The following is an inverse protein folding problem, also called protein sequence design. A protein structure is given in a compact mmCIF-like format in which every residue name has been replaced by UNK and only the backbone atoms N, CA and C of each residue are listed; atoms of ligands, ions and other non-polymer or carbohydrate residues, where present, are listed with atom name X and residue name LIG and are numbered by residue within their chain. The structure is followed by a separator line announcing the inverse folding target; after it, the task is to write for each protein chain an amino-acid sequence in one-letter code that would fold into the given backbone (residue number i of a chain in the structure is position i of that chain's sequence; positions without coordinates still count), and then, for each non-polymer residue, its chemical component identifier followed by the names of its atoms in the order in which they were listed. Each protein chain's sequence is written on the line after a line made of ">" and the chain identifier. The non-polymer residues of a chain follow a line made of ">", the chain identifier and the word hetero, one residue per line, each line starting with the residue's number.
data_IF_056759246781
#
_entry.id   IF_056759246781
#
_cell.length_a   1.000
_cell.length_b   1.000
_cell.length_c   1.000
_cell.angle_alpha   90.00
_cell.angle_beta   90.00
_cell.angle_gamma   90.00
#
_symmetry.space_group_name_H-M   'P 1'
#
loop_
_entity.id
_entity.type
_entity.pdbx_description
1 polymer ?
#
# COMPACT_ATOMS: atom_id res chain seq x y z
N UNK A 1 -2.81 11.48 25.43
CA UNK A 1 -2.69 11.87 26.70
C UNK A 1 -2.79 13.28 26.69
N UNK A 2 -3.12 14.36 25.90
CA UNK A 2 -3.80 15.62 25.77
C UNK A 2 -5.28 15.05 25.92
N UNK A 3 -5.83 14.30 25.84
CA UNK A 3 -7.60 14.26 26.04
C UNK A 3 -7.85 13.31 27.14
N UNK A 4 -7.16 13.00 27.78
CA UNK A 4 -7.14 11.55 29.12
C UNK A 4 -7.20 12.79 30.28
N UNK A 5 -8.84 12.61 30.36
CA UNK A 5 -9.05 12.97 32.17
C UNK A 5 -8.82 12.35 33.28
N UNK A 6 -8.67 11.03 32.96
CA UNK A 6 -7.68 10.47 34.28
C UNK A 6 -7.13 9.39 33.49
N UNK A 7 -5.57 8.96 33.63
CA UNK A 7 -5.46 8.32 32.63
C UNK A 7 -4.44 7.53 34.08
N UNK A 8 -3.78 6.18 34.44
CA UNK A 8 -2.75 5.98 34.95
C UNK A 8 -1.53 6.63 35.24
N UNK A 9 -1.35 7.39 34.05
CA UNK A 9 -0.13 7.84 33.92
C UNK A 9 -0.22 9.08 34.79
N UNK A 10 -1.50 10.25 34.71
CA UNK A 10 -1.94 11.05 35.74
C UNK A 10 -1.79 11.05 37.38
N UNK A 11 -2.00 9.82 37.76
CA UNK A 11 -1.66 9.03 39.19
C UNK A 11 -0.34 8.77 39.58
N UNK A 12 0.34 8.51 38.76
CA UNK A 12 1.81 8.84 38.73
C UNK A 12 2.64 9.96 38.67
N UNK A 13 2.54 10.57 37.61
CA UNK A 13 3.10 11.87 37.01
C UNK A 13 2.44 13.13 37.21
N UNK A 14 1.34 13.37 37.48
CA UNK A 14 0.72 14.19 37.86
C UNK A 14 -0.38 14.95 37.15
N UNK A 15 -0.96 16.07 37.11
CA UNK A 15 -1.80 16.17 36.51
C UNK A 15 -1.45 16.62 34.97
N UNK A 16 -2.55 16.64 33.89
CA UNK A 16 -2.07 16.87 32.75
C UNK A 16 -1.33 17.94 32.33
N UNK A 17 -0.81 17.91 31.24
CA UNK A 17 0.12 19.35 31.29
C UNK A 17 0.38 19.39 29.38
N UNK A 18 0.93 20.42 28.82
CA UNK A 18 1.40 20.60 27.34
C UNK A 18 2.58 20.07 27.56
N UNK A 19 3.21 20.07 28.74
CA UNK A 19 5.26 19.71 29.03
C UNK A 19 5.33 18.10 29.92
N UNK A 20 4.76 17.00 29.43
CA UNK A 20 4.58 15.71 30.20
C UNK A 20 5.87 15.03 30.17
N UNK A 21 6.94 15.27 31.54
CA UNK A 21 8.08 14.61 31.52
C UNK A 21 8.10 13.29 31.13
N UNK A 22 7.18 12.23 31.43
CA UNK A 22 7.33 11.20 30.80
C UNK A 22 6.84 10.77 29.33
N UNK A 23 6.59 11.49 29.00
CA UNK A 23 6.13 11.50 27.04
C UNK A 23 7.65 11.59 26.74
N UNK A 24 8.53 12.71 26.99
CA UNK A 24 9.43 13.08 26.88
C UNK A 24 10.23 11.84 27.13
N UNK A 25 10.66 11.66 28.00
CA UNK A 25 11.52 10.36 28.54
C UNK A 25 11.36 9.10 27.83
N UNK A 26 9.68 8.89 27.34
CA UNK A 26 9.46 7.93 26.28
C UNK A 26 9.90 7.91 25.42
N UNK A 27 10.11 9.17 24.63
CA UNK A 27 10.81 9.19 23.15
C UNK A 27 12.21 9.14 23.49
N UNK A 28 12.75 9.56 24.24
CA UNK A 28 14.23 9.31 24.59
C UNK A 28 14.56 7.99 24.67
N UNK A 29 13.88 6.93 25.79
CA UNK A 29 14.09 5.63 25.15
C UNK A 29 14.31 5.46 23.90
N UNK A 30 13.31 5.27 22.91
CA UNK A 30 12.72 5.06 21.67
C UNK A 30 14.05 5.60 20.47
N UNK A 31 14.60 7.00 20.87
CA UNK A 31 15.56 7.65 20.00
C UNK A 31 17.00 6.60 20.53
N UNK A 32 16.95 6.37 22.16
CA UNK A 32 18.34 5.99 22.62
C UNK A 32 18.15 4.88 21.57
N UNK A 33 17.42 3.88 21.73
CA UNK A 33 17.77 2.80 20.98
C UNK A 33 17.90 2.59 19.45
N UNK A 34 17.13 3.57 18.79
CA UNK A 34 17.26 3.70 17.28
C UNK A 34 18.45 4.17 17.13
N UNK A 35 18.92 4.84 18.22
CA UNK A 35 20.68 5.52 17.87
C UNK A 35 21.51 4.44 17.89
N UNK A 36 21.16 3.80 19.57
CA UNK A 36 22.17 2.19 19.39
C UNK A 36 22.17 1.34 18.39
N UNK A 37 21.41 1.05 17.37
CA UNK A 37 21.38 0.37 16.33
C UNK A 37 21.67 0.96 14.89
N UNK A 38 22.08 2.32 15.02
CA UNK A 38 22.29 3.23 13.84
C UNK A 38 21.53 3.28 12.83
N UNK A 39 19.97 3.61 13.62
CA UNK A 39 18.93 3.81 12.62
C UNK A 39 18.72 5.15 12.91
N UNK A 40 19.51 6.43 12.90
CA UNK A 40 18.49 7.40 13.07
C UNK A 40 18.52 7.64 12.05
N UNK A 41 18.98 8.19 10.86
CA UNK A 41 18.28 8.16 9.54
C UNK A 41 17.65 7.83 8.70
N UNK A 42 16.81 6.39 9.15
CA UNK A 42 16.03 5.72 8.72
C UNK A 42 14.18 5.69 9.46
N UNK A 43 14.50 6.05 10.56
CA UNK A 43 13.09 5.64 11.76
C UNK A 43 12.81 7.30 12.29
N UNK A 44 11.53 7.88 11.80
CA UNK A 44 11.31 8.94 12.65
C UNK A 44 10.03 8.99 13.49
N UNK A 45 10.29 9.22 14.73
CA UNK A 45 9.55 9.43 15.92
C UNK A 45 8.33 10.41 15.89
N UNK A 46 7.07 9.81 15.81
CA UNK A 46 5.92 10.64 15.65
C UNK A 46 5.40 10.59 16.93
N UNK A 47 4.89 12.24 17.46
CA UNK A 47 3.67 12.25 18.85
C UNK A 47 2.41 11.91 18.22
N UNK A 48 1.49 10.41 18.09
CA UNK A 48 0.21 10.14 17.35
C UNK A 48 -0.63 10.46 18.97
N UNK A 49 -1.54 11.07 17.88
CA UNK A 49 -3.03 11.46 19.06
C UNK A 49 -4.14 11.58 18.05
N UNK A 50 -5.78 11.41 18.73
CA UNK A 50 -6.91 11.57 18.05
C UNK A 50 -7.01 12.74 18.35
N UNK A 51 -7.56 13.92 17.87
CA UNK A 51 -8.45 15.14 17.33
C UNK A 51 -7.31 16.24 17.71
N UNK A 52 -6.20 15.87 17.03
CA UNK A 52 -5.28 16.79 17.17
C UNK A 52 -5.41 17.85 16.40
N UNK A 53 -5.98 18.31 15.38
CA UNK A 53 -6.54 19.58 14.92
C UNK A 53 -7.27 20.36 15.72
N UNK A 54 -7.88 19.80 16.93
CA UNK A 54 -8.83 20.79 17.80
C UNK A 54 -7.61 21.20 18.95
N UNK A 55 -6.35 20.74 18.84
CA UNK A 55 -5.00 21.11 20.09
C UNK A 55 -4.10 21.18 19.36
N UNK A 56 -4.02 21.94 18.59
CA UNK A 56 -2.63 22.76 17.71
C UNK A 56 -1.84 23.12 18.12
N UNK A 57 -1.76 24.07 19.06
CA UNK A 57 -0.34 25.07 19.81
C UNK A 57 -0.17 23.90 21.37
N UNK A 58 -1.32 23.18 21.60
CA UNK A 58 -0.57 22.24 22.75
C UNK A 58 0.27 21.08 22.07
N UNK A 59 -0.62 20.62 20.80
CA UNK A 59 0.66 18.96 20.20
C UNK A 59 2.10 20.31 20.10
N UNK A 60 2.19 21.28 19.56
CA UNK A 60 3.14 22.05 19.14
C UNK A 60 4.36 22.31 20.29
N UNK A 61 3.13 22.76 21.23
CA UNK A 61 4.58 22.98 22.67
C UNK A 61 4.78 21.72 23.23
N UNK A 62 4.21 20.67 23.12
CA UNK A 62 4.30 19.13 23.72
C UNK A 62 5.67 18.81 22.78
N UNK A 63 5.94 18.78 21.28
CA UNK A 63 6.39 18.02 20.90
C UNK A 63 7.77 18.84 20.51
N UNK A 64 7.92 20.50 21.10
CA UNK A 64 9.06 21.44 21.16
C UNK A 64 9.67 20.98 22.50
N UNK A 65 8.51 20.78 23.67
CA UNK A 65 9.76 20.34 24.82
C UNK A 65 10.28 19.23 24.46
N UNK A 66 9.69 18.59 23.61
CA UNK A 66 10.24 17.01 23.73
C UNK A 66 11.49 16.60 23.41
N UNK A 67 11.76 17.92 22.32
CA UNK A 67 12.75 17.86 21.62
C UNK A 67 13.75 19.71 21.97
N UNK A 68 13.47 19.77 23.41
CA UNK A 68 14.03 21.16 23.82
C UNK A 68 16.18 20.26 24.07
N UNK A 69 15.88 19.27 24.24
CA UNK A 69 17.64 18.14 24.54
C UNK A 69 18.05 17.86 23.27
N UNK A 70 17.67 18.49 21.58
CA UNK A 70 18.06 17.73 20.38
C UNK A 70 17.07 17.37 20.61
N UNK A 71 16.31 17.33 18.71
CA UNK A 71 15.59 16.62 18.22
C UNK A 71 15.36 15.14 17.61
N UNK A 72 14.51 14.66 18.70
CA UNK A 72 14.02 13.46 18.86
C UNK A 72 12.94 12.85 18.47
N UNK A 73 11.75 13.74 18.42
CA UNK A 73 10.49 13.58 17.75
C UNK A 73 10.56 14.21 16.70
N UNK A 74 10.53 13.67 15.61
CA UNK A 74 9.69 14.56 13.90
C UNK A 74 9.24 15.44 13.71
N UNK A 75 8.05 14.81 14.17
CA UNK A 75 6.64 15.20 14.06
C UNK A 75 5.56 14.48 14.31
N UNK A 76 3.94 14.66 14.11
CA UNK A 76 2.57 14.57 14.93
C UNK A 76 2.15 13.89 13.96
N UNK A 77 1.50 12.92 14.49
CA UNK A 77 0.65 11.21 13.85
C UNK A 77 -0.50 11.95 14.23
N UNK A 78 -1.55 12.06 12.85
CA UNK A 78 -3.03 12.34 13.01
C UNK A 78 -3.61 11.63 13.18
N UNK A 79 -4.12 10.83 13.96
CA UNK A 79 -5.37 9.78 14.01
C UNK A 79 -6.09 10.07 12.87
N UNK A 80 -7.23 11.05 13.12
CA UNK A 80 -7.83 11.50 12.31
C UNK A 80 -9.17 10.68 11.80
N UNK A 81 -9.77 10.01 12.73
CA UNK A 81 -11.35 9.71 13.56
C UNK A 81 -12.00 10.79 13.56
N UNK A 82 -12.76 10.94 12.35
CA UNK A 82 -13.57 12.15 11.61
C UNK A 82 -14.96 11.97 11.42
N UNK A 83 -15.83 12.94 11.28
CA UNK A 83 -17.01 12.81 10.58
C UNK A 83 -17.10 14.07 9.53
N UNK A 84 -17.95 13.51 8.44
CA UNK A 84 -18.51 14.58 7.34
C UNK A 84 -18.82 15.68 8.08
N UNK A 85 -19.28 15.97 8.84
CA UNK A 85 -19.92 16.81 9.69
C UNK A 85 -19.18 17.46 10.14
N UNK A 86 -18.41 17.12 11.17
CA UNK A 86 -16.96 17.75 12.04
C UNK A 86 -16.01 16.92 11.61
N UNK A 87 -14.44 17.46 11.72
CA UNK A 87 -14.13 19.00 11.22
C UNK A 87 -14.52 19.41 9.52
N UNK A 88 -14.82 20.78 9.32
CA UNK A 88 -15.13 21.10 8.47
C UNK A 88 -13.50 20.70 7.40
N UNK A 89 -13.32 20.52 6.55
CA UNK A 89 -12.17 19.98 5.71
C UNK A 89 -11.29 21.37 5.59
N UNK A 90 -11.75 22.35 5.57
CA UNK A 90 -11.40 23.39 6.00
C UNK A 90 -10.33 23.70 7.44
N UNK A 91 -11.26 23.74 8.37
CA UNK A 91 -10.34 23.90 10.00
C UNK A 91 -9.24 22.35 10.22
N UNK A 92 -9.43 21.16 9.44
CA UNK A 92 -8.54 19.91 9.55
C UNK A 92 -7.33 20.72 8.83
N UNK A 93 -7.40 20.97 7.40
CA UNK A 93 -6.05 20.72 6.78
C UNK A 93 -5.98 22.49 7.28
N UNK A 94 -6.44 23.34 7.95
CA UNK A 94 -5.73 24.65 8.28
C UNK A 94 -4.33 23.82 9.81
N UNK A 95 -5.34 22.97 10.51
CA UNK A 95 -4.26 22.50 11.46
C UNK A 95 -3.42 21.72 11.16
N UNK A 96 -3.33 20.87 9.93
CA UNK A 96 -2.27 20.18 8.49
C UNK A 96 -1.24 21.40 8.59
N UNK A 97 -1.89 22.32 8.05
CA UNK A 97 -0.98 23.62 7.51
C UNK A 97 0.11 24.41 8.96
N UNK A 98 -0.75 24.19 9.91
CA UNK A 98 -0.01 24.68 11.42
C UNK A 98 0.98 24.06 11.55
N UNK A 99 0.71 22.52 11.62
CA UNK A 99 1.97 21.58 11.87
C UNK A 99 2.98 21.63 11.01
N UNK A 100 3.25 21.62 9.65
CA UNK A 100 3.95 21.84 8.58
C UNK A 100 4.43 23.36 8.81
N UNK A 101 3.98 24.24 8.84
CA UNK A 101 4.54 25.65 9.08
C UNK A 101 5.43 25.55 10.89
N UNK A 102 5.26 24.97 11.59
CA UNK A 102 6.12 24.48 12.93
C UNK A 102 7.17 24.01 12.34
N UNK A 103 7.35 23.36 11.19
CA UNK A 103 8.52 22.42 10.61
C UNK A 103 8.52 21.02 11.31
N UNK A 104 6.96 20.23 11.01
CA UNK A 104 7.17 19.03 11.49
C UNK A 104 6.93 18.65 10.41
N UNK A 105 7.42 16.93 10.45
CA UNK A 105 6.91 15.94 9.69
C UNK A 105 5.34 15.58 10.17
N UNK A 106 4.01 15.35 8.82
CA UNK A 106 2.52 15.29 9.64
C UNK A 106 2.61 14.04 8.73
N UNK A 107 2.30 13.29 9.52
CA UNK A 107 1.65 11.75 9.00
C UNK A 107 -0.21 12.12 9.71
N UNK A 108 -1.04 11.60 8.53
CA UNK A 108 -2.42 11.24 8.56
C UNK A 108 -2.31 9.61 8.76
N UNK A 109 -2.84 8.99 10.42
CA UNK A 109 -2.02 7.87 10.50
C UNK A 109 -3.37 6.60 10.47
N UNK A 110 -4.31 7.03 10.88
CA UNK A 110 -5.73 6.00 11.60
C UNK A 110 -7.18 7.47 10.65
N UNK A 111 -7.28 7.23 9.43
CA UNK A 111 -8.21 7.98 8.62
C UNK A 111 -9.37 6.96 8.85
N UNK A 112 -10.37 7.30 9.23
CA UNK A 112 -11.79 6.85 8.74
C UNK A 112 -12.92 7.89 8.91
N UNK A 113 -13.81 7.83 8.62
CA UNK A 113 -14.85 8.98 8.57
C UNK A 113 -16.76 8.26 8.76
N UNK A 114 -17.22 8.94 9.78
CA UNK A 114 -18.89 8.75 10.25
C UNK A 114 -18.96 9.39 9.06
N UNK A 115 -20.54 8.88 8.19
CA UNK A 115 -20.38 9.76 7.52
C UNK A 115 -22.34 9.77 7.13
N UNK A 116 -23.30 10.30 6.64
CA UNK A 116 -24.70 10.26 6.19
C UNK A 116 -24.71 9.49 4.84
N UNK A 117 -23.69 8.83 4.18
CA UNK A 117 -24.14 7.92 2.94
C UNK A 117 -22.84 8.39 2.29
N UNK A 118 -22.60 7.46 1.68
CA UNK A 118 -21.51 7.34 0.04
C UNK A 118 -20.66 7.95 -0.26
N UNK A 119 -22.22 8.95 -0.50
CA UNK A 119 -21.62 10.22 -1.62
C UNK A 119 -21.05 11.44 -0.66
N UNK A 120 -21.94 11.69 0.30
CA UNK A 120 -21.10 12.15 1.78
C UNK A 120 -19.72 11.66 1.89
N UNK A 121 -19.88 10.86 2.36
CA UNK A 121 -18.20 10.32 2.41
C UNK A 121 -17.06 10.71 1.12
N UNK A 122 -17.74 10.24 -0.17
CA UNK A 122 -17.01 10.55 -1.58
C UNK A 122 -16.29 11.77 -1.65
N UNK A 123 -17.37 13.07 -1.17
CA UNK A 123 -17.49 14.06 -1.24
C UNK A 123 -15.97 14.69 -0.42
N UNK A 124 -16.17 14.48 1.25
CA UNK A 124 -15.68 14.93 1.86
C UNK A 124 -14.00 14.40 1.78
N UNK A 125 -14.05 13.18 1.65
CA UNK A 125 -12.79 12.88 1.36
C UNK A 125 -12.03 13.70 -0.42
N UNK A 126 -12.84 13.46 -1.07
CA UNK A 126 -12.61 13.98 -1.93
C UNK A 126 -11.71 15.36 -1.79
N UNK A 127 -12.34 16.46 -0.95
CA UNK A 127 -12.02 17.50 -0.56
C UNK A 127 -11.09 17.67 0.12
N UNK A 128 -10.50 16.91 1.07
CA UNK A 128 -9.66 16.71 2.01
C UNK A 128 -8.39 16.12 1.02
N UNK A 129 -8.83 15.15 0.64
CA UNK A 129 -7.27 14.99 -0.23
C UNK A 129 -6.82 16.25 -1.43
N UNK A 130 -7.32 16.46 -1.68
CA UNK A 130 -7.33 17.97 -2.58
C UNK A 130 -6.14 19.01 -1.72
N UNK A 131 -7.25 19.25 -0.74
CA UNK A 131 -6.16 20.39 0.04
C UNK A 131 -5.02 19.54 1.13
N UNK A 132 -4.95 18.13 1.62
CA UNK A 132 -3.84 18.11 1.68
C UNK A 132 -2.79 17.20 0.70
N UNK A 133 -3.16 16.90 -0.84
CA UNK A 133 -2.04 17.07 -1.79
C UNK A 133 -1.44 18.53 -1.94
N UNK A 134 -2.29 19.51 -1.86
CA UNK A 134 -2.03 20.95 -1.90
C UNK A 134 -0.73 21.50 -1.60
N UNK A 135 -1.05 21.01 0.00
CA UNK A 135 -0.09 21.33 1.36
C UNK A 135 1.54 20.72 1.00
N UNK A 136 1.08 19.36 0.09
CA UNK A 136 2.33 18.76 0.31
C UNK A 136 3.32 19.16 -0.62
N UNK A 137 2.36 19.58 -2.27
CA UNK A 137 2.98 20.15 -3.46
C UNK A 137 3.78 21.35 -3.12
N UNK A 138 3.18 22.20 -1.96
CA UNK A 138 4.05 23.52 -1.80
C UNK A 138 4.88 23.30 -0.97
N UNK A 139 5.11 22.43 -0.61
CA UNK A 139 6.58 21.85 -0.35
C UNK A 139 6.30 21.28 1.61
N UNK A 140 5.40 21.10 1.91
CA UNK A 140 5.11 20.51 3.09
C UNK A 140 5.14 19.24 3.48
N UNK A 141 5.97 18.99 4.73
CA UNK A 141 6.09 17.73 4.98
C UNK A 141 5.41 16.43 5.06
N UNK A 142 4.51 16.59 4.37
CA UNK A 142 3.31 15.21 4.97
C UNK A 142 3.98 13.59 4.26
N UNK A 143 4.14 13.08 4.98
CA UNK A 143 4.89 11.92 4.52
C UNK A 143 4.42 10.45 4.66
N UNK A 144 2.92 10.20 5.22
CA UNK A 144 2.16 9.20 5.43
C UNK A 144 0.94 9.53 5.27
N UNK A 145 -0.29 9.06 4.82
CA UNK A 145 -1.60 8.81 5.36
C UNK A 145 -2.21 6.92 5.20
N UNK A 146 -3.22 6.84 6.20
CA UNK A 146 -3.51 5.43 6.48
C UNK A 146 -4.49 5.58 6.28
N UNK A 147 -5.53 4.71 5.88
CA UNK A 147 -7.07 4.39 6.39
C UNK A 147 -7.10 3.24 7.61
N UNK A 148 -7.80 3.42 8.56
CA UNK A 148 -7.48 2.57 9.50
C UNK A 148 -8.74 1.90 9.33
N UNK A 149 -8.93 0.84 8.63
CA UNK A 149 -8.97 -0.48 8.14
C UNK A 149 -9.18 -0.78 6.55
N UNK A 150 -9.56 -2.05 6.60
CA UNK A 150 -9.79 -2.51 5.21
C UNK A 150 -11.00 -2.02 4.89
N UNK A 151 -11.96 -2.53 5.35
CA UNK A 151 -13.60 -2.45 4.92
C UNK A 151 -14.74 -2.29 6.34
N UNK A 152 -16.14 -2.16 5.47
CA UNK A 152 -16.90 -1.54 6.57
C UNK A 152 -17.33 -2.41 7.46
N UNK A 153 -17.38 -3.63 6.71
CA UNK A 153 -17.83 -4.85 7.63
C UNK A 153 -16.86 -5.25 8.78
N UNK A 154 -15.56 -4.93 8.66
CA UNK A 154 -14.47 -5.28 9.98
C UNK A 154 -13.89 -4.04 10.52
N UNK A 155 -14.90 -2.93 10.51
CA UNK A 155 -14.29 -1.97 10.91
C UNK A 155 -14.27 -1.76 12.52
N UNK A 156 -13.92 -0.95 13.31
CA UNK A 156 -13.78 -0.65 14.88
C UNK A 156 -15.28 0.19 15.18
N UNK A 157 -15.73 1.02 14.44
CA UNK A 157 -17.04 1.89 14.37
C UNK A 157 -18.13 1.20 13.33
N UNK A 158 -18.36 0.26 13.97
CA UNK A 158 -19.97 -0.97 13.22
C UNK A 158 -20.95 -0.08 13.11
N UNK A 159 -21.48 -0.30 11.86
CA UNK A 159 -22.79 0.62 11.48
C UNK A 159 -22.09 1.88 10.54
N UNK A 160 -20.96 2.09 10.54
CA UNK A 160 -20.95 3.84 10.30
C UNK A 160 -20.34 4.13 8.89
N UNK A 161 -19.89 2.78 8.58
CA UNK A 161 -19.73 2.53 7.04
C UNK A 161 -18.30 3.79 6.44
N UNK A 162 -17.09 3.52 7.25
CA UNK A 162 -16.29 5.32 7.41
C UNK A 162 -15.67 4.85 5.93
N UNK A 163 -15.40 3.23 5.48
CA UNK A 163 -14.02 3.22 4.78
C UNK A 163 -14.22 3.28 3.56
N UNK A 164 -13.25 2.80 2.66
CA UNK A 164 -13.07 3.29 1.19
C UNK A 164 -13.51 2.19 0.74
N UNK A 165 -13.68 1.09 1.25
CA UNK A 165 -14.50 -0.38 0.52
C UNK A 165 -15.51 -0.66 1.73
N UNK A 166 -16.84 -0.99 1.10
CA UNK A 166 -18.32 -1.89 1.47
C UNK A 166 -17.54 -3.45 2.16
N UNK A 167 -16.90 -4.09 1.42
CA UNK A 167 -15.99 -5.45 1.85
C UNK A 167 -14.96 -5.88 1.74
N UNK A 168 -14.62 -6.22 1.70
CA UNK A 168 -12.76 -6.12 1.05
C UNK A 168 -13.47 -6.74 -0.39
N UNK A 169 -12.63 -5.98 -1.00
CA UNK A 169 -12.48 -6.49 -2.45
C UNK A 169 -13.57 -5.15 -3.33
N UNK A 170 -14.88 -4.76 -2.52
CA UNK A 170 -15.43 -4.21 -3.28
C UNK A 170 -16.06 -2.52 -2.59
N UNK A 171 -15.21 -1.69 -3.67
CA UNK A 171 -14.70 -0.41 -3.99
C UNK A 171 -15.85 0.97 -3.24
N UNK A 172 -16.28 1.37 -2.71
CA UNK A 172 -17.23 2.32 -2.66
C UNK A 172 -17.11 3.71 -3.61
N UNK A 173 -17.87 4.48 -3.90
CA UNK A 173 -18.19 5.67 -4.65
C UNK A 173 -16.82 6.42 -3.44
N UNK A 174 -16.20 6.36 -2.31
CA UNK A 174 -15.69 7.47 -1.71
C UNK A 174 -14.26 6.70 -2.34
N UNK A 175 -13.34 5.96 -2.50
CA UNK A 175 -12.63 4.93 -3.19
C UNK A 175 -12.36 5.54 -4.18
N UNK A 176 -13.41 5.72 -5.43
CA UNK A 176 -12.82 6.58 -6.73
C UNK A 176 -12.74 7.97 -6.45
N UNK A 177 -12.97 8.30 -5.61
CA UNK A 177 -13.46 10.14 -5.12
C UNK A 177 -12.11 10.45 -4.61
N UNK A 178 -10.91 9.27 -3.84
CA UNK A 178 -9.78 9.36 -3.57
C UNK A 178 -8.73 9.50 -4.74
N UNK A 179 -8.89 8.77 -5.62
CA UNK A 179 -8.18 8.53 -6.67
C UNK A 179 -8.69 9.79 -7.97
N UNK A 180 -9.30 9.89 -7.76
CA UNK A 180 -9.87 11.18 -8.94
C UNK A 180 -9.43 12.63 -7.84
N UNK A 181 -9.27 12.87 -6.82
CA UNK A 181 -8.33 14.19 -6.24
C UNK A 181 -7.04 14.05 -6.72
N UNK A 182 -6.59 12.92 -6.49
CA UNK A 182 -5.03 12.56 -6.65
C UNK A 182 -4.89 12.80 -8.65
N UNK A 183 -5.55 12.70 -8.76
CA UNK A 183 -5.61 12.79 -10.27
C UNK A 183 -5.77 14.05 -10.76
N UNK A 184 -6.85 14.78 -10.25
CA UNK A 184 -7.69 16.66 -10.46
C UNK A 184 -5.96 17.37 -9.58
N UNK A 185 -5.58 16.83 -8.60
CA UNK A 185 -4.06 17.53 -8.38
C UNK A 185 -2.93 17.47 -9.45
N UNK A 186 -2.89 17.01 -10.44
CA UNK A 186 -1.79 17.27 -11.25
C UNK A 186 -0.39 16.28 -10.95
N UNK A 187 -0.65 15.12 -9.35
CA UNK A 187 0.12 14.55 -9.20
C UNK A 187 -0.23 13.67 -10.12
N UNK A 188 0.92 13.62 -11.28
CA UNK A 188 1.45 12.55 -12.42
C UNK A 188 1.02 11.57 -10.66
N UNK A 189 0.50 10.63 -11.19
CA UNK A 189 1.38 9.22 -10.46
C UNK A 189 3.06 9.13 -10.77
N UNK A 190 3.46 9.13 -10.03
CA UNK A 190 5.11 9.18 -10.13
C UNK A 190 4.96 7.90 -10.63
N UNK A 191 5.29 8.24 -12.13
CA UNK A 191 5.54 6.90 -13.04
C UNK A 191 6.24 6.26 -11.69
N UNK A 192 6.04 5.29 -11.51
CA UNK A 192 7.13 4.28 -10.79
C UNK A 192 7.94 3.75 -11.62
N UNK A 193 8.66 4.77 -12.22
CA UNK A 193 9.95 4.56 -12.97
C UNK A 193 10.40 3.69 -12.65
N UNK A 194 10.33 1.92 -12.86
CA UNK A 194 10.92 1.17 -12.31
C UNK A 194 12.36 1.73 -12.33
N UNK A 195 12.82 1.84 -11.02
CA UNK A 195 14.29 2.31 -11.11
C UNK A 195 14.55 1.26 -11.37
N UNK A 196 15.39 2.13 -12.74
CA UNK A 196 16.13 0.97 -13.74
C UNK A 196 16.89 0.30 -13.39
N UNK A 197 17.19 -0.39 -11.96
CA UNK A 197 17.48 -1.68 -11.58
C UNK A 197 16.38 -2.72 -12.07
N UNK A 198 16.69 -2.80 -13.20
CA UNK A 198 16.17 -4.36 -13.84
C UNK A 198 16.41 -5.25 -13.16
N UNK A 199 15.91 -5.45 -11.60
CA UNK A 199 16.02 -6.66 -11.43
C UNK A 199 16.07 -7.62 -12.23
N UNK A 200 16.52 -8.16 -13.81
CA UNK A 200 16.40 -8.90 -14.36
C UNK A 200 16.92 -10.05 -13.65
N UNK A 201 15.50 -10.82 -13.50
CA UNK A 201 16.09 -12.51 -13.33
C UNK A 201 16.36 -12.98 -13.91
N UNK A 202 17.53 -13.72 -13.84
CA UNK A 202 18.56 -14.45 -14.42
C UNK A 202 17.93 -15.11 -15.21
N UNK A 203 18.70 -15.58 -15.95
CA UNK A 203 18.53 -17.04 -16.89
C UNK A 203 18.75 -18.32 -16.11
N UNK A 204 17.69 -19.52 -16.08
CA UNK A 204 17.57 -20.38 -15.84
C UNK A 204 15.94 -21.19 -15.16
N UNK A 205 16.33 -21.95 -13.92
CA UNK A 205 14.98 -22.88 -13.92
C UNK A 205 14.50 -22.35 -12.32
N UNK A 206 13.48 -22.02 -12.66
CA UNK A 206 12.31 -21.34 -11.55
C UNK A 206 11.15 -22.19 -11.37
N UNK A 207 10.68 -21.92 -9.80
CA UNK A 207 9.65 -22.51 -9.40
C UNK A 207 8.86 -21.00 -9.11
N UNK A 208 7.50 -20.77 -9.57
CA UNK A 208 6.97 -19.62 -9.64
C UNK A 208 6.01 -19.56 -8.67
N UNK A 209 5.71 -19.17 -7.00
CA UNK A 209 5.11 -19.25 -6.13
C UNK A 209 3.96 -18.28 -5.77
N UNK A 210 2.79 -18.27 -5.97
CA UNK A 210 1.97 -17.41 -5.50
C UNK A 210 1.66 -17.05 -3.99
N UNK A 211 2.03 -15.44 -3.94
CA UNK A 211 2.41 -15.09 -2.34
C UNK A 211 1.16 -15.34 -1.84
N UNK A 212 0.11 -15.41 -2.00
CA UNK A 212 -1.27 -15.12 -1.61
C UNK A 212 -1.82 -16.39 -1.14
N UNK A 213 -1.83 -17.55 -2.47
CA UNK A 213 -2.34 -18.92 -1.86
C UNK A 213 -1.10 -20.17 -1.34
N UNK A 214 0.21 -19.80 -1.55
CA UNK A 214 1.21 -20.37 -1.00
C UNK A 214 1.53 -21.77 -2.03
N UNK A 215 1.18 -21.39 -3.50
CA UNK A 215 1.07 -22.48 -4.34
C UNK A 215 1.70 -22.03 -5.45
N UNK A 216 2.42 -22.74 -6.13
CA UNK A 216 2.51 -22.90 -7.43
C UNK A 216 2.61 -23.21 -9.00
N UNK A 217 2.77 -22.19 -9.67
CA UNK A 217 2.58 -21.79 -11.21
C UNK A 217 2.49 -23.65 -11.37
N UNK A 218 1.60 -24.18 -12.24
CA UNK A 218 1.64 -24.99 -12.85
C UNK A 218 1.38 -25.43 -14.27
N UNK A 219 1.41 -26.32 -15.43
CA UNK A 219 0.94 -26.64 -16.13
C UNK A 219 -0.25 -27.69 -15.79
N UNK A 220 -1.41 -27.79 -15.98
CA UNK A 220 -2.81 -28.54 -15.91
C UNK A 220 -2.22 -30.32 -15.72
N UNK A 221 -2.21 -30.80 -14.86
CA UNK A 221 -2.28 -32.26 -14.74
C UNK A 221 -1.07 -32.65 -15.54
N UNK A 222 0.19 -31.76 -14.98
CA UNK A 222 1.32 -31.73 -15.95
C UNK A 222 1.79 -32.20 -17.12
N UNK A 223 0.30 -31.78 -18.21
CA UNK A 223 0.18 -31.88 -19.16
C UNK A 223 1.97 -31.65 -19.93
N UNK A 224 2.17 -31.53 -21.25
CA UNK A 224 2.63 -30.59 -22.69
C UNK A 224 1.60 -30.99 -23.81
N UNK A 225 1.89 -29.63 -24.22
CA UNK A 225 1.23 -29.43 -25.30
C UNK A 225 0.40 -28.03 -25.44
N UNK A 226 -0.31 -27.56 -26.57
CA UNK A 226 -0.83 -26.31 -27.21
C UNK A 226 -2.24 -26.35 -26.57
N UNK A 227 -2.54 -25.03 -26.12
CA UNK A 227 -3.95 -24.79 -25.21
C UNK A 227 -4.03 -25.34 -24.28
N UNK A 228 -3.28 -25.97 -23.32
CA UNK A 228 -2.83 -27.12 -22.22
C UNK A 228 -3.24 -25.64 -20.81
N UNK A 229 -3.90 -25.66 -20.14
CA UNK A 229 -4.51 -24.59 -19.28
C UNK A 229 -3.49 -24.37 -18.24
N UNK A 230 -3.10 -23.18 -17.71
CA UNK A 230 -1.95 -23.38 -16.80
C UNK A 230 -2.41 -22.49 -15.23
N UNK A 231 -2.38 -23.08 -14.26
CA UNK A 231 -3.05 -23.04 -12.60
C UNK A 231 -2.43 -23.11 -11.92
N UNK A 232 -2.73 -22.91 -10.09
CA UNK A 232 -1.58 -23.23 -9.24
C UNK A 232 -1.71 -24.70 -8.53
N UNK A 233 -1.32 -24.70 -7.44
CA UNK A 233 -0.91 -26.09 -7.21
C UNK A 233 -0.10 -25.95 -6.23
N UNK A 234 -0.39 -27.24 -5.31
CA UNK A 234 0.37 -27.74 -4.24
C UNK A 234 2.34 -27.88 -4.89
N UNK A 235 2.86 -27.78 -4.51
CA UNK A 235 4.60 -28.01 -4.44
C UNK A 235 4.57 -29.82 -4.83
N UNK A 236 5.57 -30.15 -5.77
CA UNK A 236 5.03 -31.31 -6.41
C UNK A 236 6.53 -31.74 -6.72
N UNK A 237 7.26 -31.06 -7.45
CA UNK A 237 8.57 -30.76 -8.31
C UNK A 237 8.42 -31.12 -9.81
N UNK A 238 7.29 -31.92 -9.80
CA UNK A 238 7.01 -32.17 -11.23
C UNK A 238 7.53 -31.61 -12.82
N UNK A 239 7.78 -31.64 -13.67
CA UNK A 239 8.25 -30.97 -14.75
C UNK A 239 7.39 -29.78 -15.27
N UNK A 240 5.98 -29.93 -15.09
CA UNK A 240 4.70 -28.98 -15.03
C UNK A 240 4.99 -28.05 -13.93
N UNK A 241 5.75 -28.14 -12.94
CA UNK A 241 6.12 -26.69 -11.94
C UNK A 241 7.69 -25.79 -11.96
N UNK A 242 8.19 -26.64 -13.29
CA UNK A 242 9.43 -25.79 -13.36
C UNK A 242 9.06 -24.93 -14.77
N UNK A 243 9.77 -23.77 -14.58
CA UNK A 243 9.72 -22.54 -15.73
C UNK A 243 11.54 -22.22 -15.80
N UNK A 244 11.91 -22.48 -17.04
CA UNK A 244 13.07 -21.45 -17.68
C UNK A 244 12.82 -20.09 -17.92
N UNK A 245 13.35 -19.01 -17.40
CA UNK A 245 13.46 -17.95 -17.62
C UNK A 245 14.60 -18.00 -18.73
N UNK A 246 14.54 -17.21 -20.46
CA UNK A 246 15.11 -16.33 -20.82
C UNK A 246 14.77 -15.28 -21.32
N UNK A 247 15.79 -14.18 -20.72
CA UNK A 247 15.44 -12.67 -21.13
C UNK A 247 16.09 -12.54 -22.80
N UNK A 248 14.81 -11.06 -23.09
CA UNK A 248 15.08 -11.11 -24.46
C UNK A 248 15.71 -9.61 -24.27
N UNK A 249 16.06 -9.27 -25.61
CA UNK A 249 16.94 -7.78 -25.60
C UNK A 249 16.00 -6.84 -25.23
N UNK A 250 14.43 -6.55 -25.07
CA UNK A 250 13.91 -5.82 -25.18
C UNK A 250 13.55 -5.52 -23.55
N UNK A 251 13.94 -5.93 -22.79
CA UNK A 251 13.71 -6.12 -21.80
C UNK A 251 12.70 -6.94 -20.62
N UNK A 252 12.37 -7.86 -21.92
CA UNK A 252 11.27 -8.80 -21.19
C UNK A 252 12.11 -10.14 -20.89
N UNK A 253 11.10 -11.60 -20.79
CA UNK A 253 11.77 -12.76 -20.66
C UNK A 253 10.57 -13.35 -21.37
N UNK A 254 10.93 -14.73 -21.42
CA UNK A 254 9.74 -15.89 -22.07
C UNK A 254 10.20 -16.88 -20.63
N UNK A 255 8.83 -17.89 -20.60
CA UNK A 255 8.89 -18.82 -19.62
C UNK A 255 8.72 -19.74 -20.18
N UNK A 256 9.14 -20.72 -20.25
CA UNK A 256 9.48 -22.01 -21.44
C UNK A 256 9.22 -23.25 -19.92
N UNK A 257 8.01 -24.10 -19.59
CA UNK A 257 7.65 -24.58 -19.41
C UNK A 257 8.78 -26.23 -19.33
N UNK A 258 8.76 -27.34 -18.18
CA UNK A 258 9.34 -28.36 -18.24
C UNK A 258 9.36 -29.79 -18.83
N UNK A 259 8.04 -29.02 -19.48
CA UNK A 259 7.44 -30.10 -20.32
C UNK A 259 7.14 -29.80 -22.32
N UNK A 260 8.49 -28.36 -21.93
CA UNK A 260 9.13 -28.02 -23.15
C UNK A 260 8.16 -26.58 -24.22
N UNK A 261 7.26 -26.36 -23.48
CA UNK A 261 5.99 -25.28 -23.93
C UNK A 261 5.99 -23.66 -23.68
N UNK A 262 6.08 -23.01 -23.98
CA UNK A 262 6.33 -21.53 -23.29
C UNK A 262 4.67 -21.24 -22.60
N UNK A 263 4.93 -20.82 -21.81
CA UNK A 263 3.78 -19.73 -21.16
C UNK A 263 3.03 -18.55 -22.09
N UNK A 264 1.87 -18.64 -22.14
CA UNK A 264 1.46 -18.00 -23.27
C UNK A 264 -0.17 -17.40 -22.68
N UNK A 265 -0.24 -15.75 -23.33
CA UNK A 265 -1.73 -15.31 -23.02
C UNK A 265 -2.81 -15.60 -24.57
N UNK A 266 -3.56 -16.51 -23.79
CA UNK A 266 -4.35 -17.13 -24.92
C UNK A 266 -4.84 -16.60 -25.72
N UNK A 267 -4.82 -16.52 -27.31
CA UNK A 267 -5.14 -15.86 -28.53
C UNK A 267 -4.30 -14.58 -28.64
N UNK A 268 -3.44 -14.20 -27.96
CA UNK A 268 -2.30 -12.74 -27.58
C UNK A 268 -3.86 -11.75 -27.16
N UNK A 269 -4.86 -12.17 -26.85
CA UNK A 269 -5.61 -11.22 -26.17
C UNK A 269 -5.75 -9.82 -25.01
N UNK A 270 -5.90 -8.64 -25.20
CA UNK A 270 -5.72 -7.90 -24.21
C UNK A 270 -6.91 -7.68 -23.13
N UNK A 271 -7.52 -8.55 -22.82
CA UNK A 271 -8.84 -8.95 -21.99
C UNK A 271 -8.17 -9.09 -20.21
N UNK A 272 -9.26 -8.14 -19.66
CA UNK A 272 -9.08 -8.88 -18.32
C UNK A 272 -10.01 -9.88 -18.11
N UNK A 273 -9.40 -11.33 -17.22
CA UNK A 273 -10.10 -12.42 -17.25
C UNK A 273 -9.16 -13.60 -17.94
N UNK A 274 -8.26 -12.98 -19.09
CA UNK A 274 -7.84 -13.59 -20.23
C UNK A 274 -6.95 -14.88 -19.72
N UNK A 275 -7.35 -16.28 -20.19
CA UNK A 275 -6.50 -17.24 -19.97
C UNK A 275 -5.35 -17.52 -20.23
N UNK A 276 -4.54 -18.07 -19.25
CA UNK A 276 -2.79 -18.48 -19.43
C UNK A 276 -3.07 -19.59 -19.67
N UNK A 277 -2.17 -19.80 -20.69
CA UNK A 277 -1.96 -21.47 -21.08
C UNK A 277 -0.25 -22.08 -21.73
N UNK A 278 -0.31 -23.13 -21.73
CA UNK A 278 0.86 -23.59 -23.03
C UNK A 278 0.34 -22.95 -24.20
N UNK A 279 1.92 -22.83 -24.66
CA UNK A 279 1.81 -23.10 -26.28
C UNK A 279 3.15 -23.29 -27.25
N UNK A 280 3.38 -23.88 -28.56
CA UNK A 280 4.36 -23.52 -28.82
C UNK A 280 5.23 -22.71 -28.70
N UNK A 281 6.69 -22.28 -29.22
CA UNK A 281 6.99 -21.16 -29.17
C UNK A 281 7.41 -20.56 -31.11
N UNK A 282 6.58 -19.49 -30.72
CA UNK A 282 6.15 -18.55 -31.16
C UNK A 282 6.71 -17.30 -31.43
N UNK A 283 7.54 -16.41 -30.73
CA UNK A 283 8.10 -15.48 -30.40
C UNK A 283 7.11 -14.01 -30.54
N UNK A 284 5.82 -14.60 -30.18
CA UNK A 284 4.55 -13.40 -30.33
C UNK A 284 4.96 -12.76 -28.83
N UNK A 285 4.43 -11.90 -28.82
CA UNK A 285 4.35 -11.04 -27.14
C UNK A 285 3.78 -11.26 -26.47
N UNK A 286 2.25 -12.91 -26.92
CA UNK A 286 1.96 -13.11 -25.98
C UNK A 286 2.63 -14.10 -25.13
N UNK A 287 3.81 -14.32 -25.24
CA UNK A 287 4.65 -15.20 -24.71
C UNK A 287 5.47 -14.20 -23.83
N UNK A 288 5.47 -13.16 -23.68
CA UNK A 288 6.69 -11.99 -23.40
C UNK A 288 6.12 -11.52 -21.87
N UNK A 289 6.63 -11.51 -21.01
CA UNK A 289 6.82 -11.18 -19.58
C UNK A 289 7.48 -10.70 -18.93
N UNK A 290 7.50 -9.57 -17.91
CA UNK A 290 8.34 -8.69 -17.50
C UNK A 290 7.77 -8.87 -15.84
N UNK A 291 9.21 -8.70 -15.02
CA UNK A 291 8.72 -9.13 -13.17
C UNK A 291 9.09 -7.97 -12.94
N UNK A 292 8.24 -7.05 -12.45
CA UNK A 292 8.04 -6.17 -11.84
C UNK A 292 8.23 -6.06 -9.87
N UNK A 293 9.18 -5.60 -9.32
CA UNK A 293 9.13 -5.75 -8.02
C UNK A 293 7.87 -5.17 -7.34
N UNK A 294 7.74 -6.04 -6.35
CA UNK A 294 6.23 -4.97 -5.21
C UNK A 294 7.15 -4.39 -4.38
N UNK A 295 6.79 -2.96 -4.47
CA UNK A 295 7.59 -2.05 -3.14
C UNK A 295 8.70 -2.37 -2.70
N UNK A 296 9.52 -2.79 -1.29
CA UNK A 296 10.51 -3.36 -0.56
C UNK A 296 10.39 -5.31 -0.25
N UNK A 297 9.27 -5.64 -0.73
CA UNK A 297 9.31 -7.27 -0.11
C UNK A 297 10.34 -7.75 -1.86
N UNK A 298 10.06 -9.36 -1.48
CA UNK A 298 10.85 -10.32 -1.99
C UNK A 298 9.95 -11.19 -3.34
N UNK A 299 8.49 -9.76 -3.26
CA UNK A 299 7.49 -10.18 -4.46
C UNK A 299 8.21 -9.95 -5.79
N UNK A 300 7.47 -10.24 -7.10
CA UNK A 300 6.83 -9.48 -8.16
C UNK A 300 5.35 -9.73 -8.88
N UNK A 301 5.43 -8.48 -9.33
CA UNK A 301 3.99 -8.94 -10.53
C UNK A 301 4.78 -9.34 -11.63
N UNK A 302 4.17 -10.14 -12.29
CA UNK A 302 4.90 -10.99 -13.55
C UNK A 302 3.73 -10.29 -14.77
N UNK A 303 4.07 -9.36 -15.37
CA UNK A 303 3.30 -8.48 -15.88
C UNK A 303 3.62 -8.95 -17.74
N UNK A 304 2.60 -9.08 -18.78
CA UNK A 304 2.29 -8.74 -19.63
C UNK A 304 2.58 -8.08 -20.62
N UNK A 305 3.55 -8.37 -21.53
CA UNK A 305 4.16 -7.59 -23.12
C UNK A 305 2.77 -7.24 -23.90
N UNK A 306 1.77 -7.98 -23.80
CA UNK A 306 0.61 -7.76 -24.25
C UNK A 306 -0.15 -6.29 -24.18
N UNK A 307 -0.28 -6.47 -23.19
CA UNK A 307 -0.90 -5.43 -22.20
C UNK A 307 0.22 -4.37 -22.01
N UNK A 308 0.96 -4.09 -22.96
CA UNK A 308 2.00 -3.03 -22.73
C UNK A 308 2.39 -2.75 -21.48
N UNK A 309 3.13 -4.02 -20.24
CA UNK A 309 3.14 -4.10 -18.73
C UNK A 309 2.09 -3.57 -17.93
N UNK A 310 0.52 -3.35 -18.04
CA UNK A 310 -0.29 -2.84 -17.86
C UNK A 310 -0.99 -3.54 -16.77
N UNK A 311 -1.03 -5.09 -17.31
CA UNK A 311 -1.80 -6.24 -16.81
C UNK A 311 -1.11 -7.47 -15.99
N UNK A 312 -0.94 -8.11 -15.38
CA UNK A 312 -0.07 -9.12 -14.69
C UNK A 312 -0.83 -10.20 -14.50
N UNK A 313 0.44 -11.60 -14.27
CA UNK A 313 -0.65 -13.05 -13.93
C UNK A 313 -1.22 -12.54 -12.78
N UNK A 314 -2.59 -13.52 -12.14
CA UNK A 314 -3.66 -13.74 -11.37
C UNK A 314 -3.97 -14.80 -11.63
N UNK A 315 -3.86 -15.22 -9.86
CA UNK A 315 -5.13 -15.97 -10.02
C UNK A 315 -6.91 -15.90 -9.40
N UNK A 316 -7.41 -16.12 -10.35
CA UNK A 316 -8.93 -16.07 -10.49
C UNK A 316 -9.50 -15.72 -9.54
N UNK A 317 -10.21 -15.44 -8.64
CA UNK A 317 -10.87 -15.05 -7.82
C UNK A 317 -10.48 -15.22 -6.41
N UNK A 318 -9.24 -14.68 -6.60
CA UNK A 318 -8.17 -14.86 -5.41
C UNK A 318 -8.29 -16.62 -4.77
N UNK A 319 -8.41 -17.06 -5.84
CA UNK A 319 -8.76 -18.65 -5.35
C UNK A 319 -7.03 -18.95 -4.30
N UNK A 320 -7.55 -20.05 -3.06
CA UNK A 320 -5.70 -20.80 -2.88
C UNK A 320 -5.96 -22.68 -3.18
N UNK A 321 -7.29 -22.61 -3.73
CA UNK A 321 -7.30 -24.29 -4.04
C UNK A 321 -6.36 -25.03 -4.89
N UNK A 322 -6.02 -25.98 -5.07
CA UNK A 322 -5.41 -26.69 -6.16
C UNK A 322 -6.12 -26.43 -7.69
N UNK A 323 -5.50 -26.10 -8.71
CA UNK A 323 -6.40 -26.32 -9.52
C UNK A 323 -6.94 -24.95 -10.24
N UNK A 324 -7.00 -23.97 -9.53
CA UNK A 324 -7.48 -22.70 -9.61
C UNK A 324 -6.59 -21.39 -10.82
N UNK A 325 -7.64 -21.53 -12.03
CA UNK A 325 -6.39 -20.85 -12.95
C UNK A 325 -6.16 -19.43 -12.95
N UNK A 326 -4.91 -19.47 -13.78
CA UNK A 326 -4.47 -17.75 -13.69
C UNK A 326 -4.40 -17.63 -15.53
N UNK A 327 -5.14 -16.28 -15.15
CA UNK A 327 -5.28 -15.40 -15.86
C UNK A 327 -4.56 -13.95 -15.59
N UNK A 328 -4.68 -13.13 -16.78
CA UNK A 328 -4.20 -11.84 -17.31
C UNK A 328 -5.05 -10.73 -16.33
N UNK A 329 -4.86 -9.75 -15.53
CA UNK A 329 -5.45 -9.14 -15.04
C UNK A 329 -5.23 -8.03 -14.39
#
# INVERSE_FOLDING_TARGET
>A
YLHATTSGWEKIYGARTTRPAFVKRAFQYAYDCIKYFGLTNKVSLFYNDFNTYMEVNDVITMINYINSDGKICNGVGMQSHLSTSYPSVAYYTQAVQSFVNAGFEVQITELDATNKGDQDLANYLYSLMKNVISIKKAGGKITGLTIWGLADDVTWIKGQKPLLFSTIGNPKTAYWSVLQAYKDSGVTQATVTPSSSSSTISNGWYYIKNVNAQKYLQVKNNQGGNSVNVEIGTGTGVRGQKWYVTNTSDGYFTLKNGNGYMLDVQYGANNDGQNIQTYSANNANAQRFKAVKIGNSNAYGIVTKISSGKKALDVYNWSKSDGAYVCQW
#
